data_IF_304807218856
#
_entry.id   IF_304807218856
#
_cell.length_a   1.000
_cell.length_b   1.000
_cell.length_c   1.000
_cell.angle_alpha   90.00
_cell.angle_beta   90.00
_cell.angle_gamma   90.00
#
_symmetry.space_group_name_H-M   'P 1'
#
loop_
_entity.id
_entity.type
_entity.pdbx_description
1 polymer ?
#
# COMPACT_ATOMS: atom_id res chain seq x y z
N UNK A 1 13.24 39.39 14.56
CA UNK A 1 12.79 39.37 13.55
C UNK A 1 13.54 38.49 12.41
N UNK A 2 13.51 37.46 12.13
CA UNK A 2 13.89 36.49 10.92
C UNK A 2 13.18 35.20 11.17
N UNK A 3 12.56 35.97 9.95
CA UNK A 3 11.44 34.64 9.21
C UNK A 3 12.21 33.25 8.66
N UNK A 4 12.39 32.14 9.27
CA UNK A 4 12.49 30.79 8.74
C UNK A 4 12.17 30.79 7.16
N UNK A 5 12.88 31.06 6.08
CA UNK A 5 12.91 30.41 4.17
C UNK A 5 11.75 29.43 4.75
N UNK A 6 10.79 28.98 3.49
CA UNK A 6 10.04 27.81 3.48
C UNK A 6 10.67 26.33 3.43
N UNK A 7 10.74 25.80 4.31
CA UNK A 7 10.66 23.79 4.05
C UNK A 7 10.34 23.63 2.74
N UNK A 8 11.58 23.26 1.82
CA UNK A 8 11.12 22.19 0.13
C UNK A 8 10.33 21.98 0.58
N UNK A 9 9.62 21.39 -0.05
CA UNK A 9 8.51 19.96 -0.13
C UNK A 9 9.15 18.83 -0.75
N UNK A 10 9.84 18.09 0.55
CA UNK A 10 10.29 16.72 -0.08
C UNK A 10 9.46 16.12 -0.89
N UNK A 11 10.13 15.92 -2.29
CA UNK A 11 9.68 14.94 -3.14
C UNK A 11 10.05 13.44 -2.63
N UNK A 12 8.76 13.19 -2.30
CA UNK A 12 8.54 11.28 -1.94
C UNK A 12 9.38 11.10 -3.26
N UNK A 13 10.10 10.00 -2.89
CA UNK A 13 10.37 8.94 -4.21
C UNK A 13 9.19 7.68 -4.87
N UNK A 14 9.15 7.83 -5.92
CA UNK A 14 7.99 7.44 -6.79
C UNK A 14 8.50 5.95 -6.73
N UNK A 15 7.43 4.65 -5.92
CA UNK A 15 7.84 3.58 -6.11
C UNK A 15 7.18 3.52 -7.55
N UNK A 16 7.86 2.50 -8.12
CA UNK A 16 7.66 1.86 -9.49
C UNK A 16 7.49 0.95 -9.49
N UNK A 17 6.19 0.67 -9.72
CA UNK A 17 5.48 -1.04 -9.80
C UNK A 17 6.47 -1.49 -10.86
N UNK A 18 6.66 -3.07 -10.26
CA UNK A 18 7.27 -3.80 -11.15
C UNK A 18 6.90 -3.55 -12.41
N UNK A 19 8.09 -4.04 -13.30
CA UNK A 19 7.73 -4.03 -14.98
C UNK A 19 6.76 -5.21 -15.23
N UNK A 20 6.16 -4.78 -15.94
CA UNK A 20 4.70 -5.38 -16.61
C UNK A 20 5.37 -7.08 -16.44
N UNK A 21 6.32 -7.47 -16.88
CA UNK A 21 6.86 -8.70 -17.51
C UNK A 21 6.87 -9.19 -16.79
N UNK A 22 6.39 -9.26 -15.33
CA UNK A 22 6.64 -10.04 -14.61
C UNK A 22 4.98 -10.20 -13.69
N UNK A 23 4.51 -9.48 -14.30
CA UNK A 23 2.97 -9.37 -13.67
C UNK A 23 2.03 -9.64 -15.04
N UNK A 24 2.23 -10.69 -15.80
CA UNK A 24 1.16 -11.33 -17.23
C UNK A 24 1.05 -12.34 -16.11
N UNK A 25 -0.34 -11.32 -15.36
CA UNK A 25 -1.25 -11.94 -14.97
C UNK A 25 -2.10 -13.44 -16.33
N UNK A 26 -1.87 -14.72 -15.92
CA UNK A 26 -2.52 -15.60 -16.53
C UNK A 26 -3.82 -15.04 -17.20
N UNK A 27 -4.22 -15.35 -18.11
CA UNK A 27 -5.71 -15.23 -18.40
C UNK A 27 -6.45 -15.76 -17.94
N UNK A 28 -7.59 -15.09 -16.76
CA UNK A 28 -8.42 -15.61 -15.84
C UNK A 28 -8.88 -16.87 -16.20
N UNK A 29 -9.08 -17.40 -15.41
CA UNK A 29 -9.63 -18.56 -15.88
C UNK A 29 -10.86 -19.11 -16.42
N UNK A 30 -11.36 -19.28 -17.28
CA UNK A 30 -13.19 -19.40 -17.92
C UNK A 30 -14.27 -20.07 -17.35
N UNK A 31 -14.20 -19.41 -15.65
CA UNK A 31 -15.05 -19.76 -14.85
C UNK A 31 -16.44 -19.88 -15.68
N UNK A 32 -17.16 -21.02 -15.63
CA UNK A 32 -18.57 -20.38 -16.31
C UNK A 32 -19.16 -19.54 -15.66
N UNK A 33 -19.84 -18.46 -16.37
CA UNK A 33 -20.24 -17.30 -15.98
C UNK A 33 -21.63 -17.64 -15.23
N UNK A 34 -21.55 -18.45 -14.14
CA UNK A 34 -22.85 -18.59 -13.82
C UNK A 34 -23.04 -17.87 -12.01
N UNK A 35 -23.39 -16.46 -12.91
CA UNK A 35 -24.36 -15.74 -11.67
C UNK A 35 -24.92 -14.47 -12.97
N UNK A 36 -26.17 -15.16 -13.30
CA UNK A 36 -26.73 -13.72 -14.05
C UNK A 36 -26.67 -12.63 -13.02
N UNK A 37 -25.87 -11.53 -13.05
CA UNK A 37 -25.72 -10.41 -12.76
C UNK A 37 -27.18 -9.65 -13.61
N UNK A 38 -28.58 -9.77 -13.15
CA UNK A 38 -29.35 -8.52 -13.83
C UNK A 38 -28.59 -7.86 -13.95
N UNK A 39 -28.98 -7.00 -15.54
CA UNK A 39 -28.15 -5.60 -15.92
C UNK A 39 -28.82 -4.66 -15.49
N UNK A 40 -29.24 -4.87 -14.42
CA UNK A 40 -30.79 -3.86 -13.54
C UNK A 40 -29.94 -3.86 -12.03
N UNK A 41 -29.29 -4.85 -11.48
CA UNK A 41 -28.34 -5.33 -10.39
C UNK A 41 -27.43 -4.99 -9.99
N UNK A 42 -27.06 -4.49 -8.56
CA UNK A 42 -25.61 -3.87 -8.32
C UNK A 42 -25.20 -5.16 -8.25
N UNK A 43 -23.76 -5.65 -8.94
CA UNK A 43 -23.36 -6.76 -8.60
C UNK A 43 -23.06 -7.59 -7.59
N UNK A 44 -23.16 -7.04 -6.14
CA UNK A 44 -23.12 -7.67 -4.99
C UNK A 44 -24.38 -7.70 -4.53
N UNK A 45 -25.26 -7.89 -4.91
CA UNK A 45 -26.80 -7.32 -4.34
C UNK A 45 -27.02 -8.92 -3.78
N UNK A 46 -27.45 -8.55 -2.17
CA UNK A 46 -28.08 -9.81 -1.61
C UNK A 46 -26.84 -10.71 -0.80
N UNK A 47 -25.71 -10.07 -1.17
CA UNK A 47 -24.46 -10.86 -0.52
C UNK A 47 -24.41 -9.69 0.57
N UNK A 48 -24.55 -10.91 1.86
CA UNK A 48 -23.69 -10.69 2.97
C UNK A 48 -21.77 -10.66 3.23
N UNK A 49 -20.87 -9.95 3.46
CA UNK A 49 -20.25 -9.54 3.50
C UNK A 49 -18.91 -9.45 5.09
N UNK A 50 -18.39 -10.14 5.32
CA UNK A 50 -17.65 -9.63 6.33
C UNK A 50 -15.83 -9.50 5.98
N UNK A 51 -15.83 -7.88 6.39
CA UNK A 51 -13.81 -7.67 6.42
C UNK A 51 -13.23 -7.96 7.24
N UNK A 52 -12.33 -8.41 7.14
CA UNK A 52 -11.09 -8.89 8.57
C UNK A 52 -9.83 -8.40 8.49
N UNK A 53 -9.99 -7.19 7.23
CA UNK A 53 -8.31 -6.46 7.25
C UNK A 53 -8.14 -5.69 8.14
N UNK A 54 -6.83 -5.26 8.25
CA UNK A 54 -6.56 -4.36 9.44
C UNK A 54 -6.99 -2.77 9.08
N UNK A 55 -7.21 -1.71 9.72
CA UNK A 55 -7.80 -0.60 9.85
C UNK A 55 -6.79 0.26 9.04
N UNK A 56 -6.74 1.62 8.33
CA UNK A 56 -8.39 2.04 7.77
C UNK A 56 -8.62 0.65 6.61
N UNK A 57 -8.00 0.07 5.88
CA UNK A 57 -8.18 -0.74 4.85
C UNK A 57 -9.37 -1.40 4.87
N UNK A 58 -10.14 -1.46 6.15
CA UNK A 58 -11.18 -2.61 6.45
C UNK A 58 -12.12 -1.83 5.86
N UNK A 59 -12.46 -0.79 6.38
CA UNK A 59 -13.44 0.30 6.05
C UNK A 59 -13.44 0.78 4.78
N UNK A 60 -12.20 0.90 3.99
CA UNK A 60 -12.36 1.70 2.82
C UNK A 60 -12.48 0.23 1.60
N UNK A 61 -12.52 -1.14 1.80
CA UNK A 61 -12.81 -1.72 1.81
C UNK A 61 -14.50 -2.41 1.90
N UNK A 62 -14.96 -1.85 2.78
CA UNK A 62 -16.80 -2.04 3.12
C UNK A 62 -17.09 -1.17 2.28
N UNK A 63 -16.38 0.06 2.05
CA UNK A 63 -17.70 0.87 1.47
C UNK A 63 -17.67 0.46 0.31
N UNK A 64 -16.29 0.22 -0.20
CA UNK A 64 -16.37 0.06 -2.04
C UNK A 64 -17.68 -1.44 -2.07
N UNK A 65 -17.28 -2.24 -1.18
CA UNK A 65 -18.42 -3.62 -1.21
C UNK A 65 -19.53 -2.85 -0.91
N UNK A 66 -20.28 -1.65 -0.30
CA UNK A 66 -21.66 -1.57 -0.06
C UNK A 66 -22.30 -0.62 -1.48
N UNK A 67 -20.99 -0.17 -2.48
CA UNK A 67 -21.62 0.65 -3.42
C UNK A 67 -21.76 -0.48 -4.47
N UNK A 68 -21.10 -1.08 -4.38
CA UNK A 68 -21.10 -2.50 -5.13
C UNK A 68 -22.53 -3.13 -4.66
N UNK A 69 -23.28 -2.84 -4.02
CA UNK A 69 -24.37 -3.58 -3.38
C UNK A 69 -24.34 -4.17 -2.23
N UNK A 70 -23.60 -4.91 -2.01
CA UNK A 70 -23.53 -5.56 -0.38
C UNK A 70 -23.90 -4.95 0.33
N UNK A 71 -24.31 -5.87 1.84
CA UNK A 71 -24.31 -5.83 2.97
C UNK A 71 -23.38 -6.15 3.93
N UNK A 72 -22.38 -5.18 4.08
CA UNK A 72 -20.92 -5.47 4.58
C UNK A 72 -20.67 -4.80 6.26
N UNK A 73 -20.31 -5.28 6.56
CA UNK A 73 -19.03 -4.79 8.03
C UNK A 73 -17.65 -5.37 8.13
N UNK A 74 -17.31 -4.54 8.52
CA UNK A 74 -15.74 -4.27 9.26
C UNK A 74 -15.84 -4.79 10.93
N UNK A 75 -15.07 -5.89 10.58
CA UNK A 75 -14.43 -6.58 11.57
C UNK A 75 -12.63 -6.80 11.98
N UNK A 76 -12.23 -5.87 11.82
CA UNK A 76 -10.80 -5.85 11.95
C UNK A 76 -10.28 -6.73 12.69
N UNK A 77 -9.18 -7.73 12.50
CA UNK A 77 -8.72 -8.98 13.21
C UNK A 77 -7.50 -8.63 13.39
N UNK A 78 -7.06 -7.74 12.37
CA UNK A 78 -5.05 -7.65 12.84
C UNK A 78 -5.11 -6.31 12.12
N UNK A 79 -4.20 -6.08 13.95
CA UNK A 79 -3.58 -4.88 14.06
C UNK A 79 -1.95 -4.59 13.57
N UNK A 80 -1.96 -3.73 12.54
CA UNK A 80 -0.63 -3.38 12.20
C UNK A 80 0.14 -2.67 13.66
N UNK A 81 1.24 -2.93 14.35
CA UNK A 81 1.70 -2.28 15.26
C UNK A 81 3.14 -1.93 14.39
N UNK A 82 3.65 -0.65 14.59
CA UNK A 82 4.91 -0.43 13.96
C UNK A 82 6.01 -0.62 15.58
N UNK A 83 7.47 -1.41 14.86
CA UNK A 83 7.87 -2.14 15.88
C UNK A 83 8.85 -0.92 16.09
N UNK A 84 9.82 -0.98 17.34
CA UNK A 84 10.80 -0.44 17.73
C UNK A 84 12.29 -0.70 17.14
N UNK A 85 13.19 -0.38 15.99
CA UNK A 85 13.49 -0.51 15.56
C UNK A 85 15.37 -0.26 16.60
N UNK A 86 15.86 -1.87 16.30
CA UNK A 86 17.27 -1.35 17.11
C UNK A 86 18.30 -0.65 16.66
N UNK A 87 19.50 -1.05 17.01
CA UNK A 87 20.34 0.12 16.77
C UNK A 87 20.86 -0.42 15.23
N UNK A 88 20.82 -1.84 15.00
CA UNK A 88 21.55 -2.30 13.88
C UNK A 88 20.17 -2.10 12.95
N UNK A 89 19.52 -2.03 12.82
CA UNK A 89 18.35 -1.58 11.89
C UNK A 89 17.53 0.05 11.84
N UNK A 90 18.09 0.16 12.65
CA UNK A 90 18.95 2.33 12.93
C UNK A 90 19.64 2.48 11.59
N UNK A 91 20.74 2.05 12.06
CA UNK A 91 21.91 2.32 11.22
C UNK A 91 21.58 1.69 9.38
N UNK A 92 20.86 0.87 9.30
CA UNK A 92 20.43 0.43 7.95
C UNK A 92 19.60 1.45 7.01
N UNK A 93 19.04 1.70 7.89
CA UNK A 93 17.61 3.18 7.42
C UNK A 93 18.55 4.18 7.33
N UNK A 94 19.49 4.48 8.35
CA UNK A 94 21.00 5.86 8.33
C UNK A 94 21.43 5.43 6.60
N UNK A 95 21.84 4.10 6.50
CA UNK A 95 22.82 4.12 5.39
C UNK A 95 21.91 3.10 4.13
N UNK A 96 20.96 4.29 3.60
CA UNK A 96 19.95 3.83 2.37
C UNK A 96 20.96 4.08 1.12
N UNK A 97 21.76 4.63 1.16
CA UNK A 97 22.60 5.08 0.04
C UNK A 97 23.76 3.56 -0.71
N UNK A 98 23.62 3.27 0.32
CA UNK A 98 24.56 1.71 0.40
C UNK A 98 23.68 1.07 -0.17
N UNK A 99 22.37 0.96 -0.38
CA UNK A 99 21.77 0.31 -1.20
C UNK A 99 21.62 0.84 -2.71
N UNK A 100 20.88 0.08 -4.14
CA UNK A 100 20.14 0.32 -5.18
C UNK A 100 19.18 -0.18 -4.95
N UNK A 101 18.46 -0.80 -4.29
CA UNK A 101 16.81 -1.44 -4.55
C UNK A 101 16.36 -1.76 -2.79
N UNK A 102 15.06 -1.11 -2.49
CA UNK A 102 14.71 -1.55 -1.88
C UNK A 102 12.94 -1.89 -2.17
N UNK A 103 12.80 -3.30 -1.14
CA UNK A 103 11.59 -4.35 -2.08
C UNK A 103 10.48 -3.76 -0.79
N UNK A 104 9.46 -3.06 -1.19
CA UNK A 104 8.25 -2.94 -0.10
C UNK A 104 7.55 -4.17 -0.21
N UNK A 105 7.10 -4.88 0.87
CA UNK A 105 6.68 -6.09 0.66
C UNK A 105 4.77 -6.17 0.70
N UNK A 106 4.66 -4.75 1.16
CA UNK A 106 3.53 -4.26 1.74
C UNK A 106 2.48 -2.84 1.74
N UNK A 107 2.15 -1.97 1.55
CA UNK A 107 1.72 -0.46 1.64
C UNK A 107 2.32 -0.48 3.10
N UNK A 108 1.89 -0.94 4.33
CA UNK A 108 2.43 -0.79 5.47
C UNK A 108 3.71 -0.86 5.36
N UNK A 109 4.71 -1.88 5.18
CA UNK A 109 6.41 -2.04 5.07
C UNK A 109 7.04 -0.23 4.33
N UNK A 110 5.77 -0.37 3.16
CA UNK A 110 6.35 0.92 2.65
C UNK A 110 6.41 2.16 3.69
N UNK A 111 4.61 2.63 4.03
CA UNK A 111 4.80 3.68 4.64
C UNK A 111 5.59 3.38 6.31
N UNK A 112 6.01 2.38 6.96
CA UNK A 112 6.51 2.67 7.45
C UNK A 112 8.33 2.98 7.86
N UNK A 113 8.34 2.39 6.92
CA UNK A 113 9.89 2.45 6.13
C UNK A 113 9.58 3.88 5.86
N UNK A 114 9.30 4.54 5.19
CA UNK A 114 8.93 5.81 4.99
C UNK A 114 9.30 6.96 6.29
N UNK A 115 8.27 6.53 6.64
CA UNK A 115 7.85 7.42 8.00
C UNK A 115 9.18 7.21 8.66
N UNK A 116 10.15 6.06 8.98
CA UNK A 116 11.15 6.01 9.78
C UNK A 116 12.32 6.74 9.17
N UNK A 117 12.44 6.63 7.96
CA UNK A 117 13.49 7.17 6.97
C UNK A 117 13.29 8.70 7.53
N UNK A 118 12.45 8.91 7.21
CA UNK A 118 12.14 10.86 7.04
C UNK A 118 12.78 12.04 7.82
N UNK A 119 13.19 11.13 9.38
CA UNK A 119 13.91 11.79 10.35
C UNK A 119 15.61 11.86 9.67
N UNK A 120 16.19 11.36 9.02
CA UNK A 120 17.48 10.69 8.73
C UNK A 120 17.48 11.26 7.34
N UNK A 121 16.86 11.50 6.49
CA UNK A 121 17.26 11.98 4.78
C UNK A 121 16.50 12.87 4.98
N UNK A 122 16.71 14.26 4.91
CA UNK A 122 16.58 15.40 4.38
C UNK A 122 16.43 15.61 2.91
N UNK A 123 17.36 14.73 2.14
CA UNK A 123 17.14 14.46 1.08
C UNK A 123 16.97 13.00 0.56
N UNK A 124 16.55 12.33 -0.45
CA UNK A 124 16.48 10.97 -0.62
C UNK A 124 18.09 10.30 -1.21
N UNK A 125 18.32 9.53 -1.08
CA UNK A 125 19.48 8.50 -2.01
C UNK A 125 19.34 9.13 -3.12
N UNK A 126 20.39 9.31 -4.42
CA UNK A 126 19.62 9.01 -5.87
C UNK A 126 20.26 7.84 -6.62
N UNK A 127 19.43 7.46 -6.93
CA UNK A 127 19.53 6.31 -7.76
C UNK A 127 19.20 5.05 -7.03
N UNK A 128 18.53 5.29 -6.13
CA UNK A 128 17.51 4.03 -5.37
C UNK A 128 16.26 3.92 -5.94
N UNK A 129 16.71 2.03 -6.24
CA UNK A 129 15.00 2.04 -7.19
C UNK A 129 14.25 1.29 -6.20
N UNK A 130 12.52 1.99 -5.90
CA UNK A 130 11.88 1.35 -4.98
C UNK A 130 10.53 0.36 -5.92
N UNK A 131 11.01 -1.22 -5.01
CA UNK A 131 9.86 -2.15 -5.12
C UNK A 131 8.73 -2.35 -4.52
N UNK A 132 7.47 -2.82 -5.58
CA UNK A 132 6.72 -3.39 -4.90
C UNK A 132 6.08 -4.57 -5.18
N UNK A 133 4.96 -5.08 -4.76
CA UNK A 133 4.62 -6.37 -5.38
C UNK A 133 3.02 -6.30 -5.92
N UNK A 134 2.46 -4.83 -5.86
CA UNK A 134 1.37 -4.58 -6.41
C UNK A 134 0.75 -3.15 -6.25
N UNK A 135 -0.05 -2.87 -7.21
CA UNK A 135 -0.07 -0.93 -7.02
C UNK A 135 -0.42 -0.56 -5.76
N UNK A 136 -1.38 -0.84 -5.02
CA UNK A 136 -1.58 -1.05 -3.27
C UNK A 136 -0.52 -0.38 -2.83
N UNK A 137 0.67 -0.93 -2.63
CA UNK A 137 2.68 -0.72 -2.52
C UNK A 137 3.17 0.37 -3.15
N UNK A 138 2.72 0.41 -4.63
CA UNK A 138 3.39 1.39 -5.30
C UNK A 138 2.40 3.01 -5.15
N UNK A 139 1.54 3.06 -4.69
CA UNK A 139 0.69 4.50 -4.53
C UNK A 139 1.23 5.06 -2.80
N UNK A 140 1.89 4.29 -2.19
CA UNK A 140 2.34 4.45 -0.75
C UNK A 140 3.67 5.25 -1.34
#
# INVERSE_FOLDING_TARGET
MLRGAPIAAKAKPLVVAWPNSFLKRAPAPSWPRSMATSPNNPPLAGRRILVSRPEPRAEETRQALEQAGACSRALPLIAIQPRTLDGRERSLIQELDNFRKIIAVSPNAARLLLEQADDWWPQWPVGLEWWGPGEGTARV
#
